data_IF_919139837637
#
_entry.id   IF_919139837637
#
_cell.length_a   1.000
_cell.length_b   1.000
_cell.length_c   1.000
_cell.angle_alpha   90.00
_cell.angle_beta   90.00
_cell.angle_gamma   90.00
#
_symmetry.space_group_name_H-M   'P 1'
#
loop_
_entity.id
_entity.type
_entity.pdbx_description
1 polymer ?
#
# COMPACT_ATOMS: atom_id res chain seq x y z
N UNK A 1 -20.08 21.07 2.01
CA UNK A 1 -19.19 20.03 1.99
C UNK A 1 -18.35 19.31 2.85
N UNK A 2 -18.54 18.49 3.42
CA UNK A 2 -17.72 18.23 5.09
C UNK A 2 -16.18 18.55 5.06
N UNK A 3 -15.21 19.02 5.69
CA UNK A 3 -13.91 19.68 5.19
C UNK A 3 -13.52 18.18 5.93
N UNK A 4 -12.75 17.23 5.53
CA UNK A 4 -11.51 16.40 6.07
C UNK A 4 -10.63 16.66 6.39
N UNK A 5 -10.14 17.00 7.60
CA UNK A 5 -8.92 17.88 8.23
C UNK A 5 -7.58 17.33 7.24
N UNK A 6 -7.27 16.04 7.04
CA UNK A 6 -6.32 15.40 6.70
C UNK A 6 -6.51 13.56 6.93
N UNK A 7 -5.37 13.41 6.15
CA UNK A 7 -5.37 11.83 6.39
C UNK A 7 -3.86 11.93 7.60
N UNK A 8 -3.71 10.83 8.44
CA UNK A 8 -2.64 10.98 9.36
C UNK A 8 -0.84 11.06 8.23
N UNK A 9 -0.18 11.61 9.03
CA UNK A 9 0.67 11.65 8.24
C UNK A 9 1.78 10.28 8.13
N UNK A 10 1.96 9.52 7.36
CA UNK A 10 3.29 8.69 7.79
C UNK A 10 4.57 8.77 7.56
N UNK A 11 4.93 8.45 8.69
CA UNK A 11 6.38 8.36 9.21
C UNK A 11 7.06 7.65 8.04
N UNK A 12 8.72 8.15 8.15
CA UNK A 12 9.88 7.48 7.32
C UNK A 12 9.73 5.97 6.96
N UNK A 13 9.94 5.54 5.97
CA UNK A 13 10.03 3.79 5.61
C UNK A 13 10.89 3.19 6.75
N UNK A 14 10.05 1.98 7.39
CA UNK A 14 11.50 0.91 8.16
C UNK A 14 11.70 0.13 7.81
N UNK A 15 11.12 -0.12 6.36
CA UNK A 15 12.24 -1.45 6.47
C UNK A 15 11.80 -1.29 4.60
N UNK A 16 12.46 -2.40 3.89
CA UNK A 16 12.33 -3.02 2.47
C UNK A 16 11.72 -4.24 2.38
N UNK A 17 11.08 -4.65 2.10
CA UNK A 17 10.95 -5.90 1.92
C UNK A 17 10.11 -6.84 0.66
N UNK A 18 10.86 -7.87 0.37
CA UNK A 18 10.87 -7.97 -1.34
C UNK A 18 10.74 -10.04 -0.81
N UNK A 19 9.15 -10.31 -1.97
CA UNK A 19 9.36 -11.66 -1.88
C UNK A 19 8.83 -12.01 -3.61
N UNK A 20 8.81 -13.25 -3.52
CA UNK A 20 8.15 -13.58 -4.33
C UNK A 20 6.60 -14.73 -4.42
N UNK A 21 5.81 -14.18 -4.94
CA UNK A 21 4.52 -14.94 -5.13
C UNK A 21 4.50 -16.19 -6.26
N UNK A 22 4.24 -17.43 -6.02
CA UNK A 22 4.01 -19.03 -6.75
C UNK A 22 2.84 -19.06 -7.25
N UNK A 23 2.56 -18.81 -8.10
CA UNK A 23 1.33 -19.42 -8.63
C UNK A 23 0.82 -21.01 -8.05
N UNK A 24 -0.50 -21.32 -7.58
CA UNK A 24 -0.85 -22.73 -7.30
C UNK A 24 -0.49 -23.06 -5.69
N UNK A 25 0.48 -22.20 -4.94
CA UNK A 25 0.04 -21.92 -3.31
C UNK A 25 -0.82 -21.14 -2.43
N UNK A 26 -0.59 -21.92 -1.74
CA UNK A 26 -2.16 -21.11 -0.93
C UNK A 26 -2.14 -19.41 -0.81
N UNK A 27 -3.56 -19.13 -1.35
CA UNK A 27 -3.80 -17.38 -1.55
C UNK A 27 -2.94 -16.75 -2.56
N UNK A 28 -2.41 -17.84 -3.48
CA UNK A 28 -1.12 -17.03 -4.34
C UNK A 28 -1.78 -17.39 -5.98
N UNK A 29 -2.38 -16.65 -6.66
CA UNK A 29 -2.96 -16.51 -7.86
C UNK A 29 -2.29 -16.50 -9.10
N UNK A 30 -1.20 -15.85 -8.92
CA UNK A 30 0.07 -15.36 -10.15
C UNK A 30 1.06 -15.96 -9.62
N UNK A 31 2.38 -15.88 -10.35
CA UNK A 31 3.59 -15.99 -9.85
C UNK A 31 4.29 -14.69 -10.27
N UNK A 32 4.38 -13.65 -9.51
CA UNK A 32 5.19 -12.49 -9.24
C UNK A 32 5.90 -12.48 -8.08
N UNK A 33 7.32 -11.48 -8.28
CA UNK A 33 8.30 -10.96 -7.52
C UNK A 33 7.47 -9.65 -7.49
N UNK A 34 7.76 -9.62 -6.10
CA UNK A 34 7.45 -7.87 -5.96
C UNK A 34 8.67 -7.45 -4.79
N UNK A 35 8.48 -5.56 -4.69
CA UNK A 35 9.23 -5.36 -3.98
C UNK A 35 8.27 -4.07 -3.52
N UNK A 36 8.76 -3.63 -2.02
CA UNK A 36 7.73 -3.17 -1.18
C UNK A 36 8.62 -2.00 -0.44
N UNK A 37 8.42 -0.95 0.30
CA UNK A 37 8.91 -0.38 1.45
C UNK A 37 7.80 -0.07 2.40
N UNK A 38 8.31 -0.99 3.66
CA UNK A 38 7.11 -1.27 4.37
C UNK A 38 7.39 0.73 5.05
N UNK A 39 5.97 0.90 5.67
CA UNK A 39 5.36 1.87 6.36
C UNK A 39 5.44 1.73 7.76
N UNK A 40 5.59 2.57 9.05
CA UNK A 40 5.29 2.57 10.12
C UNK A 40 3.57 2.93 10.12
N UNK A 41 2.64 2.04 10.72
CA UNK A 41 1.03 2.52 11.26
C UNK A 41 1.56 3.19 12.43
N UNK A 42 0.48 3.84 13.11
CA UNK A 42 0.13 4.77 14.11
C UNK A 42 -1.32 4.72 14.96
N UNK A 43 -1.39 5.18 16.09
CA UNK A 43 -3.02 4.61 16.32
C UNK A 43 -3.98 5.51 15.35
N UNK A 44 -3.58 6.81 14.91
CA UNK A 44 -4.47 7.68 13.83
C UNK A 44 -4.80 7.23 12.46
N UNK A 45 -3.75 6.08 12.20
CA UNK A 45 -3.79 5.54 10.87
C UNK A 45 -5.32 4.18 11.26
N UNK A 46 -4.84 3.72 11.97
CA UNK A 46 -5.42 2.46 12.30
C UNK A 46 -7.36 2.94 13.16
N UNK A 47 -7.22 3.91 13.60
CA UNK A 47 -8.61 4.58 13.61
C UNK A 47 -9.32 5.33 12.11
N UNK A 48 -8.52 5.88 11.69
CA UNK A 48 -8.90 6.29 10.03
C UNK A 48 -9.34 5.41 9.30
N UNK A 49 -8.87 3.68 9.70
CA UNK A 49 -9.23 3.00 8.79
C UNK A 49 -10.38 1.95 9.15
N UNK A 50 -10.49 2.05 10.38
CA UNK A 50 -12.14 1.66 11.39
C UNK A 50 -13.21 2.25 10.33
N UNK A 51 -12.95 3.49 10.67
CA UNK A 51 -13.78 4.69 9.71
C UNK A 51 -14.07 4.25 8.27
N UNK A 52 -12.98 3.74 7.23
CA UNK A 52 -12.98 3.29 5.97
C UNK A 52 -13.85 2.52 6.32
N UNK A 53 -13.24 1.45 6.96
CA UNK A 53 -13.95 0.13 6.78
C UNK A 53 -15.26 -0.03 7.26
N UNK A 54 -15.77 0.88 8.25
CA UNK A 54 -17.24 0.69 8.07
C UNK A 54 -17.99 1.55 7.05
N UNK A 55 -17.54 2.60 6.17
CA UNK A 55 -17.65 3.26 4.93
C UNK A 55 -18.27 2.02 3.89
N UNK A 56 -17.11 1.12 3.86
CA UNK A 56 -17.63 -0.02 3.09
C UNK A 56 -18.45 -1.11 3.27
N UNK A 57 -18.56 -1.45 4.24
CA UNK A 57 -19.13 -2.65 5.32
C UNK A 57 -20.42 -2.84 6.20
N UNK A 58 -20.31 -1.00 6.03
CA UNK A 58 -21.76 -0.90 6.95
C UNK A 58 -21.37 -0.52 8.73
N UNK A 59 -22.16 -0.04 9.36
CA UNK A 59 -22.16 -0.15 11.00
C UNK A 59 -22.49 -1.79 11.33
N UNK A 60 -21.17 -2.09 11.95
CA UNK A 60 -21.49 -3.71 12.73
C UNK A 60 -20.74 -4.73 11.33
N UNK A 61 -20.42 -4.01 10.54
CA UNK A 61 -20.39 -5.20 9.34
C UNK A 61 -19.82 -6.48 9.12
N UNK A 62 -20.09 -7.42 8.58
CA UNK A 62 -20.20 -8.75 9.38
C UNK A 62 -18.66 -9.51 9.55
N UNK A 63 -17.81 -8.64 9.18
CA UNK A 63 -16.16 -9.35 9.52
C UNK A 63 -15.79 -7.52 9.95
N UNK A 64 -14.99 -7.84 11.53
CA UNK A 64 -14.52 -6.76 11.57
C UNK A 64 -12.94 -6.66 11.32
N UNK A 65 -11.85 -6.06 10.94
CA UNK A 65 -10.59 -5.81 10.71
C UNK A 65 -10.02 -6.83 11.90
N UNK A 66 -9.53 -7.78 11.51
CA UNK A 66 -8.84 -9.13 11.86
C UNK A 66 -7.32 -8.34 12.20
N UNK A 67 -6.95 -7.89 12.07
CA UNK A 67 -5.37 -7.66 12.02
C UNK A 67 -5.09 -6.13 12.18
N UNK A 68 -4.01 -5.59 12.59
CA UNK A 68 -3.49 -4.18 12.50
C UNK A 68 -3.26 -3.75 11.01
N UNK A 69 -3.07 -2.84 10.03
CA UNK A 69 -2.80 -2.16 9.63
C UNK A 69 -1.12 -2.37 8.90
N UNK A 70 -0.97 -3.00 8.18
CA UNK A 70 0.69 -2.58 7.73
C UNK A 70 0.66 -2.20 6.35
N UNK A 71 0.97 -0.70 6.30
CA UNK A 71 0.83 0.48 5.31
C UNK A 71 2.20 -0.33 4.23
N UNK A 72 1.98 -0.26 3.16
CA UNK A 72 3.43 -0.40 2.72
C UNK A 72 3.23 0.56 1.31
N UNK A 73 4.18 0.46 0.68
CA UNK A 73 4.11 1.35 -0.79
C UNK A 73 5.36 -0.01 -1.60
N UNK A 74 4.28 -0.61 -2.27
CA UNK A 74 5.02 -1.25 -3.70
C UNK A 74 5.82 -0.55 -4.94
N UNK A 75 6.71 -0.88 -4.84
CA UNK A 75 8.16 -0.13 -5.92
C UNK A 75 8.07 -0.73 -6.99
N UNK A 76 7.83 -2.19 -7.03
CA UNK A 76 8.30 -2.95 -8.23
C UNK A 76 7.62 -4.15 -8.30
N UNK A 77 7.14 -4.46 -9.41
CA UNK A 77 6.24 -5.67 -9.61
C UNK A 77 7.25 -6.27 -10.99
N UNK A 78 7.31 -7.44 -10.69
CA UNK A 78 7.91 -8.37 -11.80
C UNK A 78 7.52 -9.95 -11.94
N UNK A 79 7.69 -9.88 -13.03
CA UNK A 79 6.65 -11.71 -13.38
C UNK A 79 8.17 -12.17 -14.01
N UNK A 80 8.58 -13.11 -12.92
CA UNK A 80 10.67 -13.31 -13.31
C UNK A 80 10.54 -14.47 -14.30
N UNK A 81 10.68 -14.40 -15.12
CA UNK A 81 11.40 -15.40 -16.79
C UNK A 81 12.58 -15.56 -16.91
N UNK A 82 13.48 -14.28 -16.30
CA UNK A 82 14.75 -14.67 -16.80
C UNK A 82 15.45 -13.92 -15.23
N UNK A 83 14.96 -13.06 -14.57
CA UNK A 83 15.89 -12.01 -13.31
C UNK A 83 14.60 -12.23 -12.40
N UNK A 84 15.12 -12.16 -11.47
CA UNK A 84 14.47 -11.83 -9.74
C UNK A 84 15.31 -10.45 -9.04
N UNK A 85 13.82 -9.51 -9.02
CA UNK A 85 13.73 -8.70 -8.37
C UNK A 85 14.65 -8.45 -6.95
N UNK A 86 16.44 -8.36 -6.92
CA UNK A 86 17.18 -8.93 -5.87
C UNK A 86 16.97 -7.40 -5.03
N UNK A 87 16.66 -7.48 -3.32
CA UNK A 87 16.30 -7.23 -2.22
C UNK A 87 17.79 -5.88 -2.50
N UNK A 88 19.30 -6.45 -2.46
CA UNK A 88 20.48 -5.83 -2.54
C UNK A 88 20.20 -4.80 -3.58
N UNK A 89 19.92 -4.76 -5.10
CA UNK A 89 19.70 -3.85 -5.64
C UNK A 89 18.45 -2.96 -5.19
N UNK A 90 17.40 -3.49 -4.95
CA UNK A 90 16.41 -2.72 -4.42
C UNK A 90 16.61 -1.58 -3.22
N UNK A 91 17.67 -2.08 -2.40
CA UNK A 91 18.00 -1.47 -1.39
C UNK A 91 19.11 0.22 -1.70
N UNK A 92 19.72 -0.88 -2.63
CA UNK A 92 21.16 0.23 -3.31
C UNK A 92 20.02 1.45 -3.76
N UNK A 93 19.15 0.55 -5.08
CA UNK A 93 18.45 2.18 -5.81
C UNK A 93 17.98 2.58 -4.62
N UNK A 94 16.85 2.44 -3.46
CA UNK A 94 16.14 3.41 -2.49
C UNK A 94 17.50 4.21 -1.82
N UNK A 95 18.81 3.87 -1.68
CA UNK A 95 19.60 4.42 -0.88
C UNK A 95 19.89 5.53 -1.83
N UNK A 96 20.25 5.36 -3.04
CA UNK A 96 20.12 6.38 -3.85
C UNK A 96 19.25 7.19 -4.43
N UNK A 97 18.19 7.51 -3.41
CA UNK A 97 17.26 8.43 -3.59
C UNK A 97 16.81 8.94 -2.21
N UNK A 98 17.62 10.00 -1.40
CA UNK A 98 18.03 10.52 -0.50
C UNK A 98 15.89 10.66 0.50
N UNK A 99 15.02 11.41 -0.56
CA UNK A 99 14.12 11.73 -0.34
C UNK A 99 13.05 10.15 0.09
N UNK A 100 13.15 9.01 -0.42
CA UNK A 100 12.75 8.07 -0.19
C UNK A 100 12.45 7.33 1.84
N UNK A 101 13.73 7.42 1.57
CA UNK A 101 13.96 6.98 3.29
C UNK A 101 13.96 8.21 4.30
N UNK A 102 14.60 8.77 3.91
CA UNK A 102 14.87 10.33 4.82
C UNK A 102 13.77 11.21 5.33
N UNK A 103 12.43 10.93 4.34
CA UNK A 103 11.46 12.03 4.38
C UNK A 103 9.96 11.20 5.05
N UNK A 104 9.53 12.02 6.11
CA UNK A 104 8.06 11.79 5.82
C UNK A 104 7.19 11.87 5.00
N UNK A 105 5.76 11.62 4.77
CA UNK A 105 4.79 11.61 4.03
C UNK A 105 3.05 12.34 4.63
N UNK A 106 2.75 13.38 4.02
CA UNK A 106 1.70 13.77 3.89
C UNK A 106 1.07 13.65 2.59
N UNK A 107 -0.22 12.74 3.13
CA UNK A 107 -1.05 12.01 1.91
C UNK A 107 -2.20 13.97 1.62
N UNK A 108 -1.80 13.87 0.74
CA UNK A 108 -2.86 14.84 -0.23
C UNK A 108 -3.92 14.40 -0.90
N UNK A 109 -4.51 13.38 -0.82
CA UNK A 109 -5.49 12.99 -1.74
C UNK A 109 -6.16 10.66 -1.09
N UNK A 110 -6.93 10.68 -1.06
CA UNK A 110 -7.67 9.32 -1.65
C UNK A 110 -8.17 9.72 -2.59
N UNK A 111 -8.03 8.28 -3.03
CA UNK A 111 -8.44 7.72 -4.31
C UNK A 111 -9.33 6.31 -4.60
N UNK A 112 -10.47 6.19 -4.80
CA UNK A 112 -11.62 5.03 -5.06
C UNK A 112 -11.25 4.41 -6.24
N UNK A 113 -10.81 2.92 -6.47
CA UNK A 113 -10.51 2.27 -7.86
C UNK A 113 -11.09 1.23 -7.89
N UNK A 114 -11.39 0.93 -9.49
CA UNK A 114 -11.65 -0.59 -9.81
C UNK A 114 -10.55 -0.96 -10.26
N UNK A 115 -10.65 -2.32 -9.46
CA UNK A 115 -9.44 -2.99 -9.72
C UNK A 115 -9.39 -4.65 -10.40
N UNK A 116 -11.06 -4.25 -11.08
CA UNK A 116 -11.48 -5.55 -11.96
C UNK A 116 -10.28 -5.62 -13.05
N UNK A 117 -9.91 -7.29 -13.32
CA UNK A 117 -9.19 -7.16 -14.84
C UNK A 117 -7.48 -6.96 -14.11
N UNK A 118 -6.62 -6.74 -15.28
CA UNK A 118 -5.21 -6.52 -15.01
C UNK A 118 -5.60 -5.01 -14.36
N UNK A 119 -3.65 -4.89 -14.27
CA UNK A 119 -3.53 -3.64 -13.19
C UNK A 119 -3.48 -2.31 -14.76
N UNK A 120 -3.36 -2.95 -15.58
CA UNK A 120 -3.30 -1.92 -16.76
C UNK A 120 -5.14 -1.22 -17.18
N UNK A 121 -5.87 -2.12 -16.56
CA UNK A 121 -7.59 -1.88 -17.11
C UNK A 121 -8.09 -1.16 -15.61
N UNK A 122 -7.02 -1.10 -14.67
CA UNK A 122 -7.62 -0.48 -13.51
C UNK A 122 -8.10 1.21 -13.42
N UNK A 123 -9.31 1.20 -13.07
CA UNK A 123 -9.94 2.81 -13.21
C UNK A 123 -10.30 3.47 -12.15
N UNK A 124 -9.30 5.09 -11.98
CA UNK A 124 -9.93 5.53 -10.89
C UNK A 124 -10.97 6.51 -10.98
N UNK A 125 -12.15 5.89 -10.73
CA UNK A 125 -13.61 6.06 -10.08
C UNK A 125 -13.85 7.53 -9.36
N UNK A 126 -12.97 7.90 -8.43
CA UNK A 126 -13.18 8.87 -7.77
C UNK A 126 -12.23 9.25 -7.07
N UNK A 127 -11.64 11.62 -6.41
CA UNK A 127 -10.39 11.30 -5.54
C UNK A 127 -11.14 12.55 -4.74
N UNK A 128 -10.94 11.92 -3.85
CA UNK A 128 -10.76 12.83 -2.66
C UNK A 128 -9.88 13.70 -1.94
N UNK A 129 -9.64 14.68 -2.07
CA UNK A 129 -8.27 15.96 -1.25
C UNK A 129 -8.48 16.29 -0.39
N UNK A 130 -7.35 16.28 0.21
CA UNK A 130 -7.34 17.01 2.06
C UNK A 130 -7.07 18.08 1.48
N UNK A 131 -7.14 19.02 2.39
CA UNK A 131 -6.70 20.17 2.80
C UNK A 131 -5.44 20.51 3.53
#
# INVERSE_FOLDING_TARGET
KDKIPAWPKFAKPVGVVQDIAVNGQPGQVCSIAWAELTLATNPEHEAALDILYEIFHGPGGAKKRVAPWKPHNSVAYDNPEDSVLNLADTITYMASKPTILGKERRVQALSLWNTEGKMEDWECLDRIHFF
#
